data_IF_629656205195
#
_entry.id   IF_629656205195
#
_cell.length_a   1.000
_cell.length_b   1.000
_cell.length_c   1.000
_cell.angle_alpha   90.00
_cell.angle_beta   90.00
_cell.angle_gamma   90.00
#
_symmetry.space_group_name_H-M   'P 1'
#
loop_
_entity.id
_entity.type
_entity.pdbx_description
1 polymer ?
#
# COMPACT_ATOMS: atom_id res chain seq x y z
N UNK A 1 11.69 -16.03 8.40
CA UNK A 1 12.89 -16.18 7.45
C UNK A 1 13.16 -14.61 7.16
N UNK A 2 13.93 -14.24 7.09
CA UNK A 2 14.29 -12.92 6.57
C UNK A 2 15.72 -13.40 5.72
N UNK A 3 15.57 -12.72 4.47
CA UNK A 3 16.38 -12.76 3.23
C UNK A 3 16.76 -11.12 2.43
N UNK A 4 17.94 -10.97 1.76
CA UNK A 4 17.65 -10.16 1.45
C UNK A 4 18.94 -9.18 0.59
N UNK A 5 19.20 -8.54 -0.53
CA UNK A 5 20.51 -8.45 -0.69
C UNK A 5 20.57 -6.87 -1.57
N UNK A 6 21.62 -6.36 -1.42
CA UNK A 6 22.06 -4.71 -1.27
C UNK A 6 22.92 -5.14 -2.33
N UNK A 7 23.14 -4.26 -3.73
CA UNK A 7 23.80 -3.87 -4.20
C UNK A 7 23.79 -2.35 -5.24
N UNK A 8 25.09 -2.06 -4.75
CA UNK A 8 25.46 -0.94 -5.31
C UNK A 8 25.96 -1.07 -6.58
N UNK A 9 25.13 -0.80 -7.88
CA UNK A 9 25.38 -0.66 -9.13
C UNK A 9 25.26 0.70 -9.60
N UNK A 10 26.50 1.45 -10.16
CA UNK A 10 26.82 2.75 -10.19
C UNK A 10 26.49 3.56 -9.35
N UNK A 11 25.70 4.30 -9.41
CA UNK A 11 25.30 5.71 -8.41
C UNK A 11 23.88 4.92 -7.59
N UNK A 12 23.38 3.86 -7.86
CA UNK A 12 21.79 3.08 -7.56
C UNK A 12 22.15 2.44 -6.86
N UNK A 13 21.19 1.92 -5.50
CA UNK A 13 21.33 1.54 -4.68
C UNK A 13 20.34 0.70 -4.97
N UNK A 14 20.34 -0.87 -5.23
CA UNK A 14 19.08 -2.01 -6.05
C UNK A 14 19.19 -2.83 -4.25
N UNK A 15 18.06 -3.28 -3.87
CA UNK A 15 17.99 -4.01 -2.93
C UNK A 15 16.87 -4.87 -2.86
N UNK A 16 16.67 -5.99 -2.49
CA UNK A 16 15.48 -7.04 -1.86
C UNK A 16 15.63 -7.74 -1.06
N UNK A 17 14.27 -7.96 -0.70
CA UNK A 17 13.87 -8.72 1.18
C UNK A 17 12.60 -9.40 0.64
N UNK A 18 12.90 -10.54 1.35
CA UNK A 18 12.30 -10.80 1.71
C UNK A 18 11.79 -11.87 3.01
N UNK A 19 10.57 -11.89 3.32
CA UNK A 19 10.34 -11.92 4.56
C UNK A 19 9.38 -12.87 4.42
N UNK A 20 9.43 -13.82 5.18
CA UNK A 20 7.95 -15.02 5.97
C UNK A 20 8.62 -15.63 7.42
N UNK A 21 7.04 -15.90 7.60
CA UNK A 21 6.94 -15.85 9.59
C UNK A 21 5.39 -16.65 9.37
N UNK A 22 5.64 -17.98 9.74
CA UNK A 22 4.75 -19.01 10.29
C UNK A 22 3.40 -18.29 11.05
N UNK A 23 3.58 -17.31 11.93
CA UNK A 23 2.37 -16.82 12.61
C UNK A 23 3.08 -15.43 12.72
N UNK A 24 2.52 -14.08 12.93
CA UNK A 24 2.43 -13.18 12.70
C UNK A 24 1.38 -12.48 13.68
N UNK A 25 1.65 -11.39 14.61
CA UNK A 25 0.82 -10.72 15.61
C UNK A 25 0.98 -9.39 15.82
N UNK A 26 0.08 -8.49 15.50
CA UNK A 26 0.17 -7.31 15.86
C UNK A 26 -1.00 -6.78 17.11
N UNK A 27 -0.07 -6.35 17.99
CA UNK A 27 -1.01 -6.05 19.40
C UNK A 27 -1.76 -6.88 20.31
N UNK A 28 -1.73 -8.24 20.08
CA UNK A 28 -2.64 -9.16 20.60
C UNK A 28 -3.57 -9.57 19.33
N UNK A 29 -3.47 -9.45 18.46
CA UNK A 29 -4.85 -9.89 17.44
C UNK A 29 -3.36 -10.85 16.15
N UNK A 30 -4.01 -12.07 16.36
CA UNK A 30 -3.12 -12.64 15.44
C UNK A 30 -3.53 -13.17 13.67
N UNK A 31 -2.77 -12.50 12.91
CA UNK A 31 -3.02 -11.92 11.65
C UNK A 31 -2.45 -13.20 10.81
N UNK A 32 -1.49 -14.10 11.23
CA UNK A 32 -1.63 -15.64 10.40
C UNK A 32 -0.14 -15.46 9.97
N UNK A 33 0.08 -16.19 8.77
CA UNK A 33 1.23 -16.60 8.13
C UNK A 33 1.41 -14.98 6.88
N UNK A 34 2.37 -14.66 7.45
CA UNK A 34 3.05 -13.49 6.72
C UNK A 34 3.89 -14.10 5.65
N UNK A 35 3.40 -13.49 4.30
CA UNK A 35 4.65 -13.37 3.43
C UNK A 35 4.98 -11.90 2.64
N UNK A 36 6.08 -11.19 2.71
CA UNK A 36 6.51 -10.32 2.27
C UNK A 36 7.49 -10.19 0.97
N UNK A 37 7.97 -9.81 -0.15
CA UNK A 37 8.83 -9.71 -0.93
C UNK A 37 8.66 -8.44 -1.44
N UNK A 38 9.92 -7.51 -1.24
CA UNK A 38 9.99 -5.94 -1.63
C UNK A 38 11.28 -5.83 -2.37
N UNK A 39 11.58 -5.02 -2.88
CA UNK A 39 12.52 -4.77 -3.79
C UNK A 39 12.66 -3.04 -3.94
N UNK A 40 13.57 -2.49 -3.82
CA UNK A 40 13.74 -0.64 -4.17
C UNK A 40 15.13 -0.46 -4.91
N UNK A 41 14.97 0.51 -5.55
CA UNK A 41 16.01 1.42 -6.99
C UNK A 41 15.69 2.87 -6.42
N UNK A 42 17.14 2.86 -5.89
CA UNK A 42 17.37 4.48 -5.23
C UNK A 42 18.48 5.44 -5.95
N UNK A 43 18.51 6.37 -5.73
CA UNK A 43 19.78 6.85 -5.55
C UNK A 43 20.50 6.43 -4.18
N UNK A 44 21.89 6.15 -4.36
CA UNK A 44 22.70 5.28 -3.51
C UNK A 44 23.18 6.35 -2.35
N UNK A 45 23.36 8.26 -3.44
CA UNK A 45 24.35 8.98 -2.40
C UNK A 45 23.19 9.42 -1.60
N UNK A 46 21.43 9.98 -2.17
CA UNK A 46 20.28 10.56 -1.39
C UNK A 46 20.11 9.63 -0.08
N UNK A 47 20.01 8.45 -0.71
CA UNK A 47 20.05 7.57 0.38
C UNK A 47 20.35 7.76 1.71
N UNK A 48 22.22 7.40 1.29
CA UNK A 48 22.73 7.24 2.20
C UNK A 48 22.64 8.92 3.25
N UNK A 49 22.21 9.89 2.21
CA UNK A 49 22.12 11.16 3.05
C UNK A 49 20.87 11.34 3.88
N UNK A 50 19.91 10.79 3.55
CA UNK A 50 18.26 10.68 3.68
C UNK A 50 18.44 10.06 5.20
N UNK A 51 18.85 8.93 5.20
CA UNK A 51 18.72 7.56 6.05
C UNK A 51 19.25 7.97 7.43
N UNK A 52 19.73 8.56 8.02
CA UNK A 52 20.32 9.04 9.46
C UNK A 52 19.34 9.73 9.89
N UNK A 53 18.65 10.73 9.03
CA UNK A 53 17.24 11.99 9.11
C UNK A 53 15.97 11.07 9.06
N UNK A 54 15.88 9.97 8.41
CA UNK A 54 14.13 8.62 8.66
C UNK A 54 14.92 8.36 10.40
N UNK A 55 16.02 8.08 10.63
CA UNK A 55 15.90 7.45 11.94
C UNK A 55 15.72 8.56 13.43
N UNK A 56 15.67 9.85 13.49
CA UNK A 56 14.85 11.03 14.06
C UNK A 56 13.72 11.53 13.67
N UNK A 57 12.41 11.22 14.00
CA UNK A 57 10.88 11.57 13.76
C UNK A 57 11.15 13.37 13.86
N UNK A 58 12.14 14.02 14.62
CA UNK A 58 12.13 15.49 14.66
C UNK A 58 12.66 16.25 13.68
N UNK A 59 13.56 15.26 12.69
CA UNK A 59 13.78 15.87 11.52
C UNK A 59 13.28 15.50 10.44
N UNK A 60 11.77 14.98 10.63
CA UNK A 60 11.08 15.12 9.28
C UNK A 60 10.07 16.06 8.70
N UNK A 61 10.21 16.87 9.73
CA UNK A 61 9.56 18.25 9.30
C UNK A 61 10.38 19.43 9.13
N UNK A 62 11.58 19.11 9.06
CA UNK A 62 13.03 20.08 8.76
C UNK A 62 12.44 20.18 7.38
N UNK A 63 12.83 21.20 6.88
CA UNK A 63 12.90 21.93 5.29
C UNK A 63 13.71 21.04 4.50
N UNK A 64 15.25 21.35 5.02
CA UNK A 64 15.95 20.50 4.28
C UNK A 64 16.09 18.62 3.93
N UNK A 65 15.17 18.02 4.83
CA UNK A 65 15.10 16.43 4.84
C UNK A 65 14.06 16.58 4.09
N UNK A 66 12.63 17.86 3.63
CA UNK A 66 12.04 17.29 2.92
C UNK A 66 12.26 17.93 1.05
N UNK A 67 13.31 18.61 1.30
CA UNK A 67 14.20 19.18 0.06
C UNK A 67 15.48 17.45 -0.85
N UNK A 68 15.75 16.93 0.23
CA UNK A 68 16.04 15.54 0.00
C UNK A 68 15.50 14.44 -0.26
N UNK A 69 14.04 14.40 0.18
CA UNK A 69 13.08 13.95 -0.01
C UNK A 69 12.84 14.09 -1.47
N UNK A 70 12.60 15.04 -2.09
CA UNK A 70 11.64 15.47 -3.17
C UNK A 70 13.12 15.09 -4.12
N UNK A 71 14.30 15.79 -3.93
CA UNK A 71 15.53 15.59 -5.00
C UNK A 71 15.90 13.77 -5.13
N UNK A 72 15.16 12.97 -4.28
CA UNK A 72 15.65 11.37 -4.07
C UNK A 72 14.16 11.39 -5.38
N UNK A 73 13.25 11.44 -4.90
CA UNK A 73 11.62 11.30 -6.10
C UNK A 73 12.06 11.96 -7.25
N UNK A 74 12.82 13.14 -7.63
CA UNK A 74 13.20 13.64 -9.23
C UNK A 74 14.25 12.77 -9.55
N UNK A 75 14.73 12.01 -8.79
CA UNK A 75 16.31 11.60 -9.43
C UNK A 75 15.78 9.52 -10.30
N UNK A 76 14.09 9.48 -10.22
CA UNK A 76 14.31 7.93 -10.74
C UNK A 76 13.89 6.78 -9.27
N UNK A 77 12.90 6.76 -9.06
CA UNK A 77 13.07 5.77 -7.89
C UNK A 77 11.93 4.54 -8.41
N UNK A 78 12.34 3.40 -8.00
CA UNK A 78 11.43 1.96 -7.86
C UNK A 78 11.11 1.48 -6.37
N UNK A 79 10.01 1.81 -6.15
CA UNK A 79 9.61 0.93 -4.53
C UNK A 79 8.56 -0.04 -4.89
N UNK A 80 8.80 -1.53 -4.75
CA UNK A 80 7.89 -2.45 -5.09
C UNK A 80 7.41 -3.55 -4.38
N UNK A 81 6.91 -4.05 -3.84
CA UNK A 81 5.74 -4.83 -2.57
C UNK A 81 5.63 -5.17 -3.96
N UNK A 82 6.40 -6.65 -4.56
CA UNK A 82 5.96 -7.83 -5.39
C UNK A 82 4.89 -8.55 -4.89
N UNK A 83 4.74 -8.63 -3.73
CA UNK A 83 4.08 -10.06 -3.19
C UNK A 83 3.81 -9.55 -1.60
N UNK A 84 2.73 -8.99 -1.08
CA UNK A 84 3.00 -8.66 0.72
C UNK A 84 1.45 -9.35 1.03
N UNK A 85 1.45 -11.02 1.80
CA UNK A 85 0.25 -11.68 2.05
C UNK A 85 -0.09 -12.11 3.53
N UNK A 86 -1.05 -11.73 4.17
CA UNK A 86 -1.43 -12.38 5.00
C UNK A 86 -2.34 -13.70 5.44
N UNK A 87 -2.19 -15.05 5.24
CA UNK A 87 -3.23 -16.08 5.49
C UNK A 87 -3.55 -16.45 6.72
N UNK A 88 -4.52 -17.26 7.09
CA UNK A 88 -5.47 -17.49 8.34
C UNK A 88 -6.15 -19.01 7.88
N UNK A 89 -6.79 -19.11 8.74
CA UNK A 89 -7.53 -20.66 8.81
C UNK A 89 -9.16 -20.18 7.84
N UNK A 90 -9.08 -18.79 7.65
CA UNK A 90 -10.40 -18.68 7.46
C UNK A 90 -10.20 -18.11 5.58
N UNK A 91 -8.69 -17.32 5.72
CA UNK A 91 -8.66 -17.00 4.37
C UNK A 91 -7.53 -15.87 3.84
N UNK A 92 -7.45 -15.28 3.41
CA UNK A 92 -6.15 -14.83 2.87
C UNK A 92 -6.42 -13.25 2.53
N UNK A 93 -5.23 -12.25 2.83
CA UNK A 93 -5.19 -10.91 2.36
C UNK A 93 -4.44 -10.93 1.07
N UNK A 94 -4.01 -10.53 0.05
CA UNK A 94 -2.85 -10.28 -0.84
C UNK A 94 -3.22 -8.71 -1.32
N UNK A 95 -1.48 -8.33 -1.47
CA UNK A 95 -1.49 -6.88 -1.85
C UNK A 95 -0.25 -7.03 -2.74
N UNK A 96 -0.04 -6.00 -3.89
CA UNK A 96 1.18 -6.32 -4.24
C UNK A 96 1.15 -4.46 -4.66
N UNK A 97 2.20 -3.37 -4.61
CA UNK A 97 2.58 -2.03 -5.19
C UNK A 97 3.89 -2.03 -5.89
N UNK A 98 3.55 -1.64 -6.77
CA UNK A 98 4.66 -1.38 -8.01
C UNK A 98 4.67 0.11 -7.84
N UNK A 99 5.11 0.88 -7.24
CA UNK A 99 5.75 2.16 -7.58
C UNK A 99 6.79 2.52 -8.14
N UNK A 100 6.76 2.76 -9.55
CA UNK A 100 7.85 3.51 -10.33
C UNK A 100 7.69 5.10 -10.50
N UNK A 101 8.67 5.56 -10.62
CA UNK A 101 8.65 7.54 -10.87
C UNK A 101 10.37 7.40 -11.82
N UNK A 102 9.97 8.11 -12.88
CA UNK A 102 10.57 8.68 -14.08
C UNK A 102 11.30 9.09 -13.34
N UNK A 103 12.47 10.28 -13.20
CA UNK A 103 13.27 11.01 -13.63
C UNK A 103 11.90 12.38 -13.96
N UNK A 104 11.96 13.51 -13.04
CA UNK A 104 11.02 14.32 -13.56
C UNK A 104 11.68 15.44 -12.82
N UNK A 105 10.74 16.79 -13.52
CA UNK A 105 11.69 18.25 -12.93
C UNK A 105 10.70 18.75 -11.57
N UNK A 106 11.03 18.44 -10.01
CA UNK A 106 10.26 19.19 -9.40
C UNK A 106 9.70 20.34 -9.24
N UNK A 107 9.58 21.22 -9.92
CA UNK A 107 8.84 22.68 -10.13
C UNK A 107 7.57 22.22 -11.00
N UNK A 108 7.43 20.95 -11.53
CA UNK A 108 6.23 20.58 -12.32
C UNK A 108 5.15 19.55 -11.15
N UNK A 109 5.47 19.20 -9.57
CA UNK A 109 4.84 18.87 -8.82
C UNK A 109 3.83 19.31 -8.49
N UNK A 110 3.52 20.43 -8.79
CA UNK A 110 1.94 20.81 -8.91
C UNK A 110 1.14 20.79 -10.16
N UNK A 111 1.50 19.83 -10.90
CA UNK A 111 1.17 19.28 -12.42
C UNK A 111 1.02 18.34 -12.19
N UNK A 112 -0.26 17.68 -12.07
CA UNK A 112 -0.70 16.11 -11.64
C UNK A 112 -0.11 15.26 -12.94
N UNK A 113 -0.46 16.28 -14.10
CA UNK A 113 -0.34 15.42 -15.47
C UNK A 113 1.14 14.97 -15.71
N UNK A 114 1.84 15.77 -15.03
CA UNK A 114 3.43 15.59 -14.95
C UNK A 114 3.82 14.63 -14.81
N UNK A 115 3.40 14.46 -13.04
CA UNK A 115 3.27 13.44 -11.83
C UNK A 115 3.02 12.39 -12.47
N UNK A 116 1.53 11.99 -12.67
CA UNK A 116 1.21 11.30 -13.72
C UNK A 116 1.66 10.40 -14.44
N UNK A 117 2.67 11.08 -15.65
CA UNK A 117 3.47 10.53 -16.71
C UNK A 117 4.89 10.16 -16.18
N UNK A 118 5.18 10.68 -14.87
CA UNK A 118 6.51 9.95 -14.24
C UNK A 118 6.40 8.82 -13.52
N UNK A 119 4.96 8.94 -13.07
CA UNK A 119 4.08 7.21 -12.72
C UNK A 119 3.85 6.14 -13.64
N UNK A 120 3.93 6.48 -15.26
CA UNK A 120 3.09 5.80 -15.84
C UNK A 120 3.70 4.22 -15.93
N UNK A 121 4.30 3.79 -15.04
CA UNK A 121 4.43 2.17 -14.87
C UNK A 121 4.17 1.28 -13.62
N UNK A 122 3.26 2.32 -12.92
CA UNK A 122 2.98 2.22 -11.79
C UNK A 122 1.56 1.13 -11.17
N UNK A 123 1.99 0.28 -10.53
CA UNK A 123 0.41 -0.56 -10.35
C UNK A 123 0.23 -0.61 -8.90
N UNK A 124 -1.09 -1.07 -8.49
CA UNK A 124 -1.50 -1.40 -7.04
C UNK A 124 -2.33 -2.18 -7.11
N UNK A 125 -2.89 -3.52 -6.69
CA UNK A 125 -3.17 -4.53 -6.66
C UNK A 125 -3.65 -5.30 -5.04
N UNK A 126 -4.74 -5.47 -5.05
CA UNK A 126 -5.18 -6.04 -3.92
C UNK A 126 -6.31 -6.98 -3.89
N UNK A 127 -5.92 -8.09 -3.36
CA UNK A 127 -7.15 -8.82 -2.89
C UNK A 127 -7.67 -9.15 -1.38
N UNK A 128 -8.58 -8.55 -0.92
CA UNK A 128 -9.38 -9.25 0.31
C UNK A 128 -10.58 -10.12 0.46
N UNK A 129 -10.12 -11.18 0.65
CA UNK A 129 -11.06 -12.44 1.43
C UNK A 129 -11.82 -12.09 2.80
N UNK A 130 -12.95 -12.28 2.47
CA UNK A 130 -14.65 -11.85 3.50
C UNK A 130 -14.30 -12.23 4.58
N UNK A 131 -13.92 -13.67 4.87
CA UNK A 131 -13.72 -14.40 5.80
C UNK A 131 -12.74 -14.12 7.07
N UNK A 132 -11.52 -13.66 6.07
CA UNK A 132 -10.20 -13.04 6.53
C UNK A 132 -10.58 -11.89 7.38
N UNK A 133 -11.62 -10.74 6.48
CA UNK A 133 -11.44 -9.54 6.83
C UNK A 133 -12.45 -9.26 7.83
N UNK A 134 -13.62 -10.40 8.07
CA UNK A 134 -14.12 -10.51 9.15
C UNK A 134 -13.85 -10.96 10.40
N UNK A 135 -13.19 -11.94 10.51
CA UNK A 135 -11.60 -12.62 11.48
C UNK A 135 -10.97 -11.60 12.43
N UNK A 136 -10.15 -11.18 11.20
CA UNK A 136 -9.77 -10.18 11.70
C UNK A 136 -10.25 -8.71 12.41
N UNK A 137 -11.02 -8.03 11.97
CA UNK A 137 -12.13 -6.87 12.71
C UNK A 137 -12.45 -7.33 13.79
N UNK A 138 -12.75 -8.54 13.76
CA UNK A 138 -13.65 -8.96 15.24
C UNK A 138 -12.67 -9.23 15.83
N UNK A 139 -11.29 -10.20 15.78
CA UNK A 139 -9.96 -10.16 16.85
C UNK A 139 -9.77 -8.63 17.15
N UNK A 140 -9.47 -7.55 16.50
CA UNK A 140 -9.62 -6.54 16.75
C UNK A 140 -10.52 -5.98 17.60
N UNK A 141 -11.39 -5.40 17.32
CA UNK A 141 -12.79 -5.18 18.61
C UNK A 141 -12.51 -6.16 19.99
N UNK A 142 -12.42 -7.07 19.70
CA UNK A 142 -12.25 -7.83 21.17
C UNK A 142 -10.86 -7.17 22.05
N UNK A 143 -10.18 -6.83 21.47
CA UNK A 143 -8.38 -6.86 21.85
C UNK A 143 -8.69 -5.53 22.32
N UNK A 144 -8.88 -3.86 20.85
CA UNK A 144 -8.85 -3.25 21.43
C UNK A 144 -9.81 -2.25 22.10
N UNK A 145 -11.40 -2.54 21.50
CA UNK A 145 -12.38 -1.87 22.02
C UNK A 145 -13.25 -2.74 23.36
N UNK A 146 -12.51 -3.69 23.23
CA UNK A 146 -13.01 -4.67 24.49
C UNK A 146 -13.86 -5.63 24.43
N UNK A 147 -15.04 -5.76 23.34
CA UNK A 147 -16.42 -6.11 23.19
C UNK A 147 -16.09 -7.53 23.28
N UNK A 148 -17.48 -8.32 23.69
CA UNK A 148 -17.95 -9.12 23.91
C UNK A 148 -17.88 -10.07 22.82
N UNK A 149 -17.45 -11.65 22.57
CA UNK A 149 -17.30 -12.53 21.26
C UNK A 149 -18.52 -12.08 20.27
N UNK A 150 -19.99 -12.08 20.86
CA UNK A 150 -20.56 -11.88 19.86
C UNK A 150 -21.10 -10.55 19.35
N UNK A 151 -20.70 -9.76 20.52
CA UNK A 151 -20.93 -8.28 19.47
C UNK A 151 -19.60 -7.94 18.85
N UNK A 152 -18.73 -8.34 19.15
CA UNK A 152 -18.02 -8.93 18.15
C UNK A 152 -17.87 -8.90 16.21
N UNK A 153 -18.58 -10.28 16.64
CA UNK A 153 -19.06 -10.73 15.72
C UNK A 153 -19.75 -10.14 14.94
N UNK A 154 -20.96 -9.78 15.35
CA UNK A 154 -21.71 -9.12 14.69
C UNK A 154 -21.39 -7.70 14.24
N UNK A 155 -20.56 -6.42 14.99
CA UNK A 155 -20.03 -5.81 14.32
C UNK A 155 -19.12 -6.01 13.39
N UNK A 156 -17.82 -7.02 13.26
CA UNK A 156 -17.08 -7.35 12.13
C UNK A 156 -17.81 -7.95 10.78
N UNK A 157 -19.18 -8.61 10.90
CA UNK A 157 -20.00 -8.80 10.41
C UNK A 157 -20.62 -7.37 9.44
N UNK A 158 -21.38 -6.96 10.06
CA UNK A 158 -21.83 -5.36 9.57
C UNK A 158 -20.38 -4.85 8.84
N UNK A 159 -19.28 -4.61 9.31
CA UNK A 159 -18.39 -3.42 8.89
C UNK A 159 -18.12 -4.26 7.23
N UNK A 160 -18.10 -5.65 7.32
CA UNK A 160 -17.58 -6.13 5.86
C UNK A 160 -19.06 -6.23 4.94
N UNK A 161 -20.01 -6.73 5.75
CA UNK A 161 -20.80 -6.41 4.80
C UNK A 161 -21.30 -4.98 4.33
N UNK A 162 -21.02 -4.25 4.73
CA UNK A 162 -21.35 -2.59 4.14
C UNK A 162 -20.11 -2.30 2.97
N UNK A 163 -18.95 -2.97 3.37
CA UNK A 163 -17.79 -3.06 2.39
C UNK A 163 -18.09 -4.17 0.90
N UNK A 164 -18.48 -4.82 1.04
CA UNK A 164 -18.76 -5.75 0.07
C UNK A 164 -20.45 -5.57 -0.47
N UNK A 165 -21.41 -4.93 0.28
CA UNK A 165 -22.50 -4.43 -0.98
C UNK A 165 -22.37 -3.29 -1.23
N UNK A 166 -20.97 -2.64 -1.05
CA UNK A 166 -20.32 -1.42 -1.91
C UNK A 166 -19.81 -1.67 -2.54
N UNK A 167 -18.77 -2.94 -2.60
CA UNK A 167 -18.28 -3.17 -3.85
C UNK A 167 -18.80 -3.47 -4.98
N UNK A 168 -17.83 -2.85 -6.31
CA UNK A 168 -18.77 -2.83 -7.52
C UNK A 168 -19.63 -1.83 -7.51
N UNK A 169 -19.69 -0.56 -6.85
CA UNK A 169 -20.12 0.74 -6.98
C UNK A 169 -19.30 1.19 -7.46
N UNK A 170 -19.02 1.97 -8.54
CA UNK A 170 -18.05 2.89 -9.51
C UNK A 170 -17.50 3.52 -8.65
N UNK A 171 -18.28 4.36 -7.45
CA UNK A 171 -17.99 5.76 -7.20
C UNK A 171 -16.75 4.89 -5.54
N UNK A 172 -16.90 3.47 -5.25
CA UNK A 172 -15.99 3.13 -4.06
C UNK A 172 -14.66 2.41 -4.62
N UNK A 173 -14.51 2.24 -6.25
CA UNK A 173 -13.21 1.72 -6.71
C UNK A 173 -13.11 0.64 -6.24
N UNK A 174 -14.04 -0.17 -5.49
CA UNK A 174 -13.76 -1.38 -5.38
C UNK A 174 -14.40 -2.66 -6.23
N UNK A 175 -13.98 -3.44 -6.91
CA UNK A 175 -14.18 -4.82 -7.64
C UNK A 175 -14.61 -6.15 -6.79
N UNK A 176 -16.29 -6.31 -6.89
CA UNK A 176 -16.66 -7.35 -6.40
C UNK A 176 -15.70 -8.72 -7.76
N UNK A 177 -15.53 -9.53 -6.82
CA UNK A 177 -14.46 -10.34 -7.72
C UNK A 177 -15.53 -12.01 -7.34
N UNK A 178 -16.20 -12.63 -6.73
CA UNK A 178 -17.15 -13.52 -5.97
C UNK A 178 -17.67 -12.70 -5.08
N UNK A 179 -18.54 -13.18 -3.74
CA UNK A 179 -19.32 -13.33 -2.86
C UNK A 179 -18.25 -13.23 -1.43
N UNK A 180 -16.98 -13.67 -1.58
CA UNK A 180 -16.04 -13.65 -0.67
C UNK A 180 -14.81 -12.98 -0.98
N UNK A 181 -14.62 -12.32 -1.74
CA UNK A 181 -13.24 -12.01 -2.47
C UNK A 181 -13.52 -10.42 -2.97
N UNK A 182 -12.88 -9.66 -2.78
CA UNK A 182 -12.86 -8.25 -3.28
C UNK A 182 -11.74 -7.81 -3.80
N UNK A 183 -11.49 -6.89 -5.04
CA UNK A 183 -10.07 -6.50 -5.94
C UNK A 183 -9.98 -4.96 -6.11
N UNK A 184 -9.07 -4.89 -5.94
CA UNK A 184 -8.95 -2.85 -6.19
C UNK A 184 -7.42 -3.47 -6.98
N UNK A 185 -7.60 -3.05 -8.42
CA UNK A 185 -6.61 -3.04 -9.26
C UNK A 185 -6.13 -1.45 -9.56
N UNK A 186 -5.16 -0.97 -9.56
CA UNK A 186 -5.14 0.24 -9.90
C UNK A 186 -3.57 0.56 -10.74
N UNK A 187 -3.63 0.62 -11.99
CA UNK A 187 -2.68 1.26 -13.22
C UNK A 187 -2.95 2.42 -13.37
N UNK A 188 -1.18 3.23 -13.61
CA UNK A 188 -0.86 4.38 -14.46
C UNK A 188 -0.22 4.05 -15.38
N UNK A 189 -0.50 4.11 -16.69
CA UNK A 189 0.04 3.70 -17.91
C UNK A 189 -0.20 4.92 -18.91
N UNK A 190 0.99 5.84 -19.26
CA UNK A 190 1.34 6.94 -20.02
C UNK A 190 0.73 7.95 -19.42
N UNK A 191 0.68 8.31 -17.98
CA UNK A 191 -0.50 9.78 -17.67
C UNK A 191 -1.79 9.30 -17.66
N UNK A 192 -2.22 8.27 -17.81
CA UNK A 192 -3.97 8.15 -17.86
C UNK A 192 -3.92 6.94 -15.77
N UNK A 193 -4.87 7.08 -15.38
CA UNK A 193 -4.92 6.18 -14.31
C UNK A 193 -6.52 5.47 -14.50
N UNK A 194 -6.45 3.61 -14.41
CA UNK A 194 -7.15 2.99 -14.70
C UNK A 194 -7.21 2.86 -13.08
N UNK A 195 -8.63 2.46 -12.90
CA UNK A 195 -9.09 1.72 -11.94
C UNK A 195 -9.95 0.22 -12.00
N UNK A 196 -9.81 -0.42 -11.57
CA UNK A 196 -10.63 -1.76 -12.33
C UNK A 196 -10.65 -2.15 -13.87
N UNK A 197 -9.70 -1.44 -14.10
CA UNK A 197 -9.80 -1.73 -15.94
C UNK A 197 -11.12 -0.11 -16.50
N UNK A 198 -11.71 0.89 -15.50
CA UNK A 198 -12.14 1.84 -16.63
C UNK A 198 -10.78 3.24 -15.88
N UNK A 199 -10.76 3.78 -17.49
CA UNK A 199 -10.23 4.68 -17.15
C UNK A 199 -10.56 6.24 -16.27
N UNK A 200 -9.87 6.73 -15.06
CA UNK A 200 -10.75 7.55 -14.42
C UNK A 200 -10.09 9.25 -15.02
N UNK A 201 -11.59 9.75 -15.26
CA UNK A 201 -11.17 11.65 -15.11
C UNK A 201 -10.46 11.59 -14.47
N UNK A 202 -9.83 13.42 -14.53
CA UNK A 202 -9.10 14.17 -14.01
C UNK A 202 -9.66 14.54 -12.62
N UNK A 203 -10.80 14.77 -12.68
CA UNK A 203 -11.77 15.33 -12.04
C UNK A 203 -12.25 14.08 -10.84
N UNK A 204 -12.62 12.72 -11.08
CA UNK A 204 -12.19 12.01 -10.59
C UNK A 204 -11.07 11.06 -9.21
N UNK A 205 -10.23 11.34 -10.53
CA UNK A 205 -8.85 10.94 -9.71
C UNK A 205 -8.27 11.18 -8.37
N UNK A 206 -8.45 12.50 -7.80
CA UNK A 206 -7.90 13.06 -6.34
C UNK A 206 -8.38 12.41 -5.40
N UNK A 207 -9.86 12.57 -5.96
CA UNK A 207 -10.86 11.29 -4.62
C UNK A 207 -10.25 9.96 -4.86
N UNK A 208 -9.99 9.42 -5.97
CA UNK A 208 -10.00 7.76 -5.96
C UNK A 208 -8.49 7.79 -5.19
N UNK A 209 -7.15 8.53 -5.45
CA UNK A 209 -6.45 8.29 -4.66
C UNK A 209 -6.06 8.78 -3.30
N UNK A 210 -7.08 9.84 -3.17
CA UNK A 210 -7.37 10.18 -1.73
C UNK A 210 -7.49 8.83 -0.94
N UNK A 211 -9.19 8.35 -1.32
CA UNK A 211 -9.60 6.83 -0.66
C UNK A 211 -8.78 5.75 -0.85
N UNK A 212 -7.41 5.65 -1.64
CA UNK A 212 -6.40 4.60 -1.78
C UNK A 212 -5.35 5.10 -0.44
N UNK A 213 -4.92 5.94 -0.84
CA UNK A 213 -4.23 6.55 0.69
C UNK A 213 -4.83 6.47 2.11
N UNK A 214 -5.91 6.76 1.68
CA UNK A 214 -7.04 6.96 3.09
C UNK A 214 -7.37 5.04 3.54
N UNK A 215 -7.85 4.69 2.93
CA UNK A 215 -7.89 3.11 2.77
C UNK A 215 -6.42 2.21 3.25
N UNK A 216 -5.66 2.83 3.10
CA UNK A 216 -4.21 1.45 3.33
C UNK A 216 -4.03 2.83 4.43
N UNK A 217 -4.12 4.02 5.16
CA UNK A 217 -4.20 4.48 6.38
C UNK A 217 -4.97 3.66 7.45
N UNK A 218 -6.11 3.47 7.62
CA UNK A 218 -7.37 3.73 8.29
C UNK A 218 -6.84 1.71 8.58
N UNK A 219 -5.90 1.13 7.90
CA UNK A 219 -5.52 -0.15 8.50
C UNK A 219 -4.39 -0.01 9.04
N UNK A 220 -4.39 0.57 10.00
CA UNK A 220 -2.98 1.09 10.18
C UNK A 220 -3.23 2.16 11.97
N UNK A 221 -4.29 2.61 12.21
CA UNK A 221 -5.01 3.42 12.98
C UNK A 221 -5.54 3.04 13.80
#
# INVERSE_FOLDING_TARGET
MVKGDNLLKGDRLISTGDLEAATFNIEGVEMGKLKMDMAYDLDAKLTNDITPLLSNPQTLENEKTGELLLQLLAKSFKFHINNFSLENSKGKVDLALLLNMAQFDPQNLGNMQAVLQALSTSKFTSNINRQYAEDIIRQVSIVTEKLGEEEAKAFAKQQVDAVFLNAGVEQYGLRKVDDNNVKIELTIDNGKVNLNGRELPEDELQMALFMIVMGAGSLGQ
#
